data_IF_905903254403
#
_entry.id   IF_905903254403
#
_cell.length_a   1.000
_cell.length_b   1.000
_cell.length_c   1.000
_cell.angle_alpha   90.00
_cell.angle_beta   90.00
_cell.angle_gamma   90.00
#
_symmetry.space_group_name_H-M   'P 1'
#
loop_
_entity.id
_entity.type
_entity.pdbx_description
1 polymer ?
#
# COMPACT_ATOMS: atom_id res chain seq x y z
N UNK A 1 -6.46 15.41 -1.69
CA UNK A 1 -5.00 15.69 -1.35
C UNK A 1 -4.08 14.79 -2.48
N UNK A 2 -3.75 15.75 -3.37
CA UNK A 2 -2.72 14.93 -4.80
C UNK A 2 -1.94 13.78 -4.48
N UNK A 3 -1.44 13.37 -5.52
CA UNK A 3 -1.07 12.45 -5.35
C UNK A 3 0.35 12.77 -5.23
N UNK A 4 1.67 12.18 -4.61
CA UNK A 4 3.26 12.88 -4.05
C UNK A 4 3.52 12.20 -5.32
N UNK A 5 4.63 13.17 -5.57
CA UNK A 5 5.83 13.59 -6.97
C UNK A 5 6.21 12.06 -7.48
N UNK A 6 6.13 10.67 -6.44
CA UNK A 6 7.06 9.66 -6.60
C UNK A 6 6.05 8.94 -7.32
N UNK A 7 4.82 8.98 -6.55
CA UNK A 7 3.82 7.98 -7.29
C UNK A 7 3.68 7.74 -8.88
N UNK A 8 3.43 6.47 -9.51
CA UNK A 8 3.82 6.61 -11.00
C UNK A 8 2.87 4.85 -11.06
N UNK A 9 1.80 5.24 -11.84
CA UNK A 9 1.13 4.15 -11.66
C UNK A 9 1.77 2.58 -12.46
N UNK A 10 2.67 3.11 -13.60
CA UNK A 10 3.17 2.40 -14.38
C UNK A 10 4.58 1.75 -13.46
N UNK A 11 4.35 1.98 -12.27
CA UNK A 11 5.63 1.60 -11.20
C UNK A 11 4.53 0.95 -10.40
N UNK A 12 3.17 0.64 -10.26
CA UNK A 12 2.45 -0.41 -9.63
C UNK A 12 2.97 -2.14 -10.25
N UNK A 13 3.08 -2.81 -8.93
CA UNK A 13 3.72 -4.16 -9.23
C UNK A 13 2.55 -4.74 -8.70
N UNK A 14 2.16 -4.09 -8.11
CA UNK A 14 0.73 -5.10 -6.94
C UNK A 14 -0.77 -4.13 -6.73
N UNK A 15 -1.40 -4.70 -6.69
CA UNK A 15 -3.17 -3.79 -6.69
C UNK A 15 -3.29 -4.74 -5.74
N UNK A 16 -4.04 -4.74 -4.28
CA UNK A 16 -4.46 -5.93 -3.57
C UNK A 16 -5.65 -5.11 -2.90
N UNK A 17 -7.03 -5.61 -2.64
CA UNK A 17 -8.01 -5.45 -2.23
C UNK A 17 -8.31 -5.85 -0.42
N UNK A 18 -7.58 -4.93 -0.01
CA UNK A 18 -7.31 -5.28 1.68
C UNK A 18 -8.70 -6.13 2.38
N UNK A 19 -9.90 -5.29 2.22
CA UNK A 19 -10.98 -5.33 2.59
C UNK A 19 -11.75 -7.01 2.48
N UNK A 20 -11.20 -7.41 0.94
CA UNK A 20 -11.61 -8.71 0.88
C UNK A 20 -10.36 -9.84 1.39
N UNK A 21 -9.26 -9.38 1.93
CA UNK A 21 -8.14 -10.55 2.24
C UNK A 21 -8.65 -9.90 3.53
N UNK A 22 -9.08 -9.24 4.63
CA UNK A 22 -9.33 -9.34 5.82
C UNK A 22 -10.54 -10.28 6.35
N UNK A 23 -11.56 -10.23 5.32
CA UNK A 23 -13.07 -10.36 5.41
C UNK A 23 -12.66 -12.21 5.32
N UNK A 24 -11.67 -12.83 4.25
CA UNK A 24 -11.43 -14.13 4.18
C UNK A 24 -10.35 -14.71 5.20
N UNK A 25 -10.34 -13.92 6.42
CA UNK A 25 -9.06 -14.36 7.20
C UNK A 25 -7.05 -13.79 6.76
N UNK A 26 -7.34 -13.35 6.10
CA UNK A 26 -6.06 -12.86 5.20
C UNK A 26 -5.50 -11.57 5.64
N UNK A 27 -4.36 -11.72 6.09
CA UNK A 27 -3.73 -10.51 6.87
C UNK A 27 -2.44 -9.90 5.28
N UNK A 28 -2.96 -8.82 5.15
CA UNK A 28 -2.14 -7.81 4.06
C UNK A 28 -0.80 -7.72 4.14
N UNK A 29 -0.45 -7.47 5.43
CA UNK A 29 1.10 -6.98 5.67
C UNK A 29 2.20 -8.02 5.23
N UNK A 30 2.11 -9.45 5.42
CA UNK A 30 3.05 -10.12 5.13
C UNK A 30 3.10 -10.53 3.31
N UNK A 31 2.04 -10.32 2.65
CA UNK A 31 2.36 -10.41 0.97
C UNK A 31 2.57 -8.78 0.27
N UNK A 32 2.04 -8.02 1.11
CA UNK A 32 2.56 -6.79 0.51
C UNK A 32 4.17 -6.41 1.11
N UNK A 33 4.96 -6.85 2.14
CA UNK A 33 5.84 -6.82 2.54
C UNK A 33 6.93 -7.53 1.87
N UNK A 34 6.54 -9.29 1.11
CA UNK A 34 7.17 -9.90 0.08
C UNK A 34 7.18 -9.36 -1.15
N UNK A 35 5.89 -9.02 -2.09
CA UNK A 35 5.92 -8.49 -3.07
C UNK A 35 7.49 -6.98 -2.90
N UNK A 36 6.95 -6.11 -2.31
CA UNK A 36 8.23 -4.96 -1.75
C UNK A 36 9.89 -5.49 -1.67
N UNK A 37 10.14 -6.70 -1.24
CA UNK A 37 11.22 -7.04 -1.11
C UNK A 37 11.38 -7.75 -2.85
N UNK A 38 11.11 -8.30 -2.91
CA UNK A 38 11.45 -8.96 -3.59
C UNK A 38 11.62 -8.11 -5.59
N UNK A 39 10.77 -6.98 -5.18
CA UNK A 39 10.81 -6.07 -6.48
C UNK A 39 11.97 -5.02 -6.05
N UNK A 40 12.34 -4.40 -7.61
CA UNK A 40 13.30 -3.38 -7.92
C UNK A 40 12.95 -1.81 -6.75
N UNK A 41 14.05 -0.95 -6.52
CA UNK A 41 13.41 0.12 -5.66
C UNK A 41 12.73 0.92 -6.40
N UNK A 42 11.87 2.04 -5.88
CA UNK A 42 11.07 2.78 -6.76
C UNK A 42 9.54 1.95 -7.22
N UNK A 43 9.84 0.28 -7.09
CA UNK A 43 7.80 -0.31 -7.13
C UNK A 43 6.80 -0.02 -5.87
N UNK A 44 6.02 -0.21 -6.32
CA UNK A 44 4.76 0.94 -5.83
C UNK A 44 3.63 -0.49 -5.52
N UNK A 45 2.78 -0.54 -4.36
CA UNK A 45 2.23 -1.48 -3.62
C UNK A 45 0.87 -1.04 -3.60
N UNK A 46 -0.56 -1.25 -4.70
CA UNK A 46 -1.44 -0.25 -4.35
C UNK A 46 -2.28 -1.35 -3.01
N UNK A 47 -2.98 -0.63 -2.15
CA UNK A 47 -4.11 -1.40 -1.53
C UNK A 47 -5.47 -0.67 -1.20
N UNK A 48 -6.37 -1.21 -1.79
CA UNK A 48 -8.06 -0.74 -1.71
C UNK A 48 -8.71 -1.34 -0.54
N UNK A 49 -8.96 -0.18 0.60
CA UNK A 49 -10.02 -0.89 1.69
C UNK A 49 -11.17 0.21 2.20
N UNK A 50 -12.37 -0.43 2.35
CA UNK A 50 -13.27 0.34 2.58
C UNK A 50 -13.16 1.13 4.17
N UNK A 51 -11.78 0.96 4.59
CA UNK A 51 -11.86 1.48 6.16
C UNK A 51 -9.97 1.82 6.30
N UNK A 52 -10.16 3.18 6.47
CA UNK A 52 -8.68 3.46 7.12
C UNK A 52 -7.44 2.38 7.49
N UNK A 53 -6.28 2.08 6.76
CA UNK A 53 -5.65 1.23 7.33
C UNK A 53 -4.52 1.80 8.55
N UNK A 54 -5.22 2.57 9.11
CA UNK A 54 -3.87 3.04 9.57
C UNK A 54 -2.69 2.35 10.24
N UNK A 55 -3.33 1.08 10.80
CA UNK A 55 -1.64 0.18 11.75
C UNK A 55 -0.88 -0.46 10.58
N UNK A 56 -1.37 -0.69 9.42
CA UNK A 56 -0.60 -0.99 7.95
C UNK A 56 0.34 0.18 8.04
N UNK A 57 -0.11 1.45 7.83
CA UNK A 57 0.52 2.04 7.27
C UNK A 57 1.72 2.75 8.36
N UNK A 58 1.43 2.75 9.49
CA UNK A 58 2.60 2.78 10.33
C UNK A 58 3.40 1.49 10.38
N UNK A 59 3.10 0.12 10.14
CA UNK A 59 4.60 -0.47 9.83
C UNK A 59 4.98 -0.17 8.62
N UNK A 60 5.35 0.45 7.68
CA UNK A 60 5.64 0.58 6.57
C UNK A 60 6.35 1.75 6.34
N UNK A 61 6.08 2.31 7.49
CA UNK A 61 6.81 3.67 7.58
C UNK A 61 7.82 3.30 8.62
N UNK A 62 8.02 2.26 9.48
CA UNK A 62 8.43 2.09 10.21
C UNK A 62 9.61 1.30 9.96
N UNK A 63 9.17 0.41 8.72
CA UNK A 63 10.47 -0.18 7.24
C UNK A 63 11.00 0.37 6.30
N UNK A 64 10.76 2.04 6.81
CA UNK A 64 11.29 3.08 5.57
C UNK A 64 11.16 3.24 4.34
N UNK A 65 9.65 2.61 4.30
CA UNK A 65 8.77 2.80 2.65
C UNK A 65 8.10 4.10 2.73
N UNK A 66 7.96 4.98 1.37
CA UNK A 66 7.33 5.69 1.39
C UNK A 66 5.74 5.26 1.24
N UNK A 67 4.76 5.98 1.85
CA UNK A 67 3.50 5.73 2.25
C UNK A 67 2.74 6.85 1.87
N UNK A 68 1.75 6.68 1.02
CA UNK A 68 0.50 7.61 0.59
C UNK A 68 -0.97 6.75 0.74
N UNK A 69 -1.72 7.78 1.69
CA UNK A 69 -3.22 7.14 1.33
C UNK A 69 -4.31 8.32 1.57
N UNK A 70 -4.93 8.35 1.01
CA UNK A 70 -6.32 8.83 0.54
C UNK A 70 -6.93 8.05 0.81
N UNK A 71 -8.14 9.13 1.40
CA UNK A 71 -9.60 8.42 1.43
C UNK A 71 -10.50 9.48 0.93
N UNK A 72 -11.66 8.94 0.47
CA UNK A 72 -12.83 9.29 -0.35
C UNK A 72 -14.04 8.66 -0.33
N UNK A 73 -15.19 8.97 0.41
CA UNK A 73 -16.19 8.47 0.58
C UNK A 73 -16.51 7.15 1.11
N UNK A 74 -15.75 6.84 1.94
CA UNK A 74 -15.72 5.44 2.73
C UNK A 74 -14.56 4.77 2.03
N UNK A 75 -13.70 4.76 0.86
CA UNK A 75 -12.98 4.20 0.44
C UNK A 75 -11.95 4.43 0.54
N UNK A 76 -10.78 4.30 0.95
CA UNK A 76 -9.22 4.58 0.99
C UNK A 76 -8.22 3.87 0.17
N UNK A 77 -7.64 4.54 -0.43
CA UNK A 77 -6.38 4.08 -1.56
C UNK A 77 -5.36 4.69 -1.44
N UNK A 78 -4.29 3.47 -0.97
CA UNK A 78 -3.00 3.18 -0.50
C UNK A 78 -2.56 3.05 -1.54
N UNK A 79 -0.96 3.60 -1.45
CA UNK A 79 0.09 3.71 -2.08
C UNK A 79 1.46 3.25 -1.29
N UNK A 80 2.33 2.31 -1.73
CA UNK A 80 3.58 2.14 -0.40
C UNK A 80 4.20 1.85 -1.62
N UNK A 81 5.32 2.43 -1.92
CA UNK A 81 6.49 2.55 -2.35
C UNK A 81 7.94 1.88 -1.74
N UNK A 82 9.22 1.51 -2.09
CA UNK A 82 10.03 1.05 -1.75
C UNK A 82 10.87 2.23 -2.63
N UNK A 83 11.60 2.60 -0.85
CA UNK A 83 12.75 3.69 -1.58
C UNK A 83 14.11 3.47 -2.57
N UNK A 84 14.60 4.27 -2.83
CA UNK A 84 16.11 4.14 -4.40
C UNK A 84 16.80 3.87 -3.16
#
# INVERSE_FOLDING_TARGET
MSAPAWYDPARVILSVDVTAMLAKGVHPLQPVREALQACAPGSIVELRSTFEPGPLLEVFRELRMEVWCEGEAGAFHTCIRKPG
#
